data_IF_204568277692
#
_entry.id   IF_204568277692
#
_cell.length_a   1.000
_cell.length_b   1.000
_cell.length_c   1.000
_cell.angle_alpha   90.00
_cell.angle_beta   90.00
_cell.angle_gamma   90.00
#
_symmetry.space_group_name_H-M   'P 1'
#
loop_
_entity.id
_entity.type
_entity.pdbx_description
1 polymer ?
#
# COMPACT_ATOMS: atom_id res chain seq x y z
N UNK A 1 -54.62 49.42 23.44
CA UNK A 1 -53.72 47.77 23.88
C UNK A 1 -52.92 47.58 22.58
N UNK A 2 -52.22 48.55 21.12
CA UNK A 2 -51.86 48.25 20.21
C UNK A 2 -49.60 48.84 21.29
N UNK A 3 -50.08 49.59 22.06
CA UNK A 3 -48.45 49.52 22.09
C UNK A 3 -47.98 48.61 23.26
N UNK A 4 -48.55 47.95 24.07
CA UNK A 4 -48.28 46.73 24.63
C UNK A 4 -47.84 45.79 23.88
N UNK A 5 -47.85 45.26 22.57
CA UNK A 5 -47.68 44.32 21.83
C UNK A 5 -46.79 44.12 21.18
N UNK A 6 -46.62 45.45 20.79
CA UNK A 6 -45.34 46.09 19.85
C UNK A 6 -44.04 45.66 20.75
N UNK A 7 -44.10 46.27 22.16
CA UNK A 7 -42.49 46.63 23.22
C UNK A 7 -42.56 44.87 23.32
N UNK A 8 -43.53 44.03 24.30
CA UNK A 8 -42.75 42.46 23.87
C UNK A 8 -42.25 41.96 22.97
N UNK A 9 -43.09 42.43 21.08
CA UNK A 9 -42.64 41.40 20.24
C UNK A 9 -41.06 41.97 20.35
N UNK A 10 -40.55 43.25 20.68
CA UNK A 10 -39.33 43.24 19.90
C UNK A 10 -38.39 43.38 20.95
N UNK A 11 -38.59 43.09 22.28
CA UNK A 11 -38.05 42.75 23.39
C UNK A 11 -38.05 41.01 22.97
N UNK A 12 -38.59 40.08 22.98
CA UNK A 12 -38.47 38.89 22.13
C UNK A 12 -37.43 38.72 20.84
N UNK A 13 -37.65 39.40 20.42
CA UNK A 13 -36.69 39.50 18.45
C UNK A 13 -35.21 40.09 19.54
N UNK A 14 -34.65 40.91 20.28
CA UNK A 14 -34.06 40.86 21.02
C UNK A 14 -33.05 39.82 21.94
N UNK A 15 -33.89 38.46 22.18
CA UNK A 15 -33.37 37.95 22.83
C UNK A 15 -32.80 36.87 22.67
N UNK A 16 -34.07 36.02 21.07
CA UNK A 16 -33.77 35.21 20.20
C UNK A 16 -32.42 34.72 19.23
N UNK A 17 -31.68 36.10 19.27
CA UNK A 17 -30.17 35.73 18.50
C UNK A 17 -29.10 35.39 19.51
N UNK A 18 -29.22 35.93 20.92
CA UNK A 18 -28.61 35.74 22.07
C UNK A 18 -28.63 34.54 22.77
N UNK A 19 -29.72 34.04 22.77
CA UNK A 19 -30.77 32.59 22.72
C UNK A 19 -29.52 31.72 21.67
N UNK A 20 -29.89 31.81 20.61
CA UNK A 20 -28.98 31.06 19.55
C UNK A 20 -27.19 31.09 19.99
N UNK A 21 -27.15 31.82 20.32
CA UNK A 21 -25.42 32.30 20.23
C UNK A 21 -24.76 31.72 21.32
N UNK A 22 -25.90 31.64 22.65
CA UNK A 22 -26.02 30.46 23.44
C UNK A 22 -25.55 28.85 23.64
N UNK A 23 -26.68 28.66 22.46
CA UNK A 23 -27.30 27.19 22.43
C UNK A 23 -25.64 26.75 21.01
N UNK A 24 -25.30 27.68 20.58
CA UNK A 24 -24.52 27.73 19.76
C UNK A 24 -23.12 27.34 20.47
N UNK A 25 -22.75 27.95 21.33
CA UNK A 25 -21.55 28.23 22.17
C UNK A 25 -21.52 26.93 23.15
N UNK A 26 -22.98 26.73 23.50
CA UNK A 26 -23.62 25.11 24.38
C UNK A 26 -23.00 23.85 23.42
N UNK A 27 -23.25 23.92 22.29
CA UNK A 27 -22.73 22.93 21.45
C UNK A 27 -21.58 22.39 21.35
N UNK A 28 -20.46 24.11 20.57
CA UNK A 28 -19.48 24.10 20.54
C UNK A 28 -18.60 23.17 21.23
N UNK A 29 -18.55 24.01 23.00
CA UNK A 29 -18.44 23.74 24.21
C UNK A 29 -18.46 22.06 24.43
N UNK A 30 -19.79 21.01 24.28
CA UNK A 30 -20.30 19.79 24.08
C UNK A 30 -18.76 19.48 23.28
N UNK A 31 -18.72 19.74 22.20
CA UNK A 31 -18.01 18.82 20.62
C UNK A 31 -16.46 19.20 21.16
N UNK A 32 -16.50 20.49 21.65
CA UNK A 32 -14.93 20.58 22.00
C UNK A 32 -14.53 19.33 23.25
N UNK A 33 -15.45 19.21 24.00
CA UNK A 33 -14.96 18.10 25.44
C UNK A 33 -15.38 16.65 24.67
N UNK A 34 -16.60 16.28 23.84
CA UNK A 34 -16.52 15.04 23.23
C UNK A 34 -15.04 15.00 22.17
N UNK A 35 -14.19 15.57 21.88
CA UNK A 35 -13.19 15.54 20.73
C UNK A 35 -11.77 15.17 21.72
N UNK A 36 -11.94 16.10 23.26
CA UNK A 36 -10.89 16.19 23.72
C UNK A 36 -10.79 14.33 24.24
N UNK A 37 -11.59 13.58 24.91
CA UNK A 37 -12.20 12.79 25.55
C UNK A 37 -11.38 11.84 24.34
N UNK A 38 -12.69 11.48 23.05
CA UNK A 38 -11.70 10.87 22.19
C UNK A 38 -10.44 10.92 21.89
N UNK A 39 -9.93 12.23 21.94
CA UNK A 39 -8.12 12.00 21.80
C UNK A 39 -7.33 11.53 23.30
N UNK A 40 -7.78 11.82 24.13
CA UNK A 40 -7.32 11.01 25.17
C UNK A 40 -7.17 9.46 24.95
N UNK A 41 -8.47 9.30 24.51
CA UNK A 41 -8.99 7.88 24.37
C UNK A 41 -7.58 7.27 23.40
N UNK A 42 -7.70 7.85 22.30
CA UNK A 42 -6.95 7.59 21.23
C UNK A 42 -5.30 7.57 21.56
N UNK A 43 -5.03 8.31 22.58
CA UNK A 43 -3.58 8.23 22.88
C UNK A 43 -3.55 6.96 23.50
N UNK A 44 -3.87 6.53 24.64
CA UNK A 44 -4.20 5.64 25.51
C UNK A 44 -4.01 3.89 24.56
N UNK A 45 -4.69 3.83 23.45
CA UNK A 45 -4.86 2.96 23.08
C UNK A 45 -3.54 2.91 22.08
N UNK A 46 -2.71 3.86 21.61
CA UNK A 46 -1.61 4.12 21.04
C UNK A 46 -0.52 3.81 21.95
N UNK A 47 -0.47 4.36 22.97
CA UNK A 47 0.38 3.58 24.52
C UNK A 47 0.32 2.24 24.46
N UNK A 48 -1.09 1.31 24.55
CA UNK A 48 -1.28 0.19 25.19
C UNK A 48 -0.79 -0.54 23.67
N UNK A 49 -1.06 0.14 22.18
CA UNK A 49 -0.76 -1.13 21.49
C UNK A 49 0.97 -0.85 21.28
N UNK A 50 2.08 0.30 21.16
CA UNK A 50 2.46 0.39 21.75
C UNK A 50 3.69 -0.38 22.30
N UNK A 51 3.01 -0.12 23.75
CA UNK A 51 4.00 -1.33 24.95
C UNK A 51 3.36 -3.00 24.70
N UNK A 52 2.14 -3.28 24.26
CA UNK A 52 2.18 -4.26 23.57
C UNK A 52 3.28 -5.05 22.57
N UNK A 53 3.23 -4.00 21.67
CA UNK A 53 4.22 -4.13 20.44
C UNK A 53 5.57 -5.06 21.24
N UNK A 54 5.98 -3.78 21.97
CA UNK A 54 7.41 -3.79 22.66
C UNK A 54 7.30 -4.49 23.12
N UNK A 55 6.62 -4.97 24.27
CA UNK A 55 6.81 -6.84 25.18
C UNK A 55 6.54 -7.96 24.20
N UNK A 56 5.81 -7.60 22.97
CA UNK A 56 5.99 -8.58 22.10
C UNK A 56 7.40 -9.35 21.94
N UNK A 57 7.92 -8.25 21.01
CA UNK A 57 9.64 -8.20 20.50
C UNK A 57 10.42 -8.25 21.57
N UNK A 58 10.26 -8.06 22.87
CA UNK A 58 11.39 -8.49 24.03
C UNK A 58 11.25 -9.84 24.33
N UNK A 59 9.72 -10.12 24.35
CA UNK A 59 9.76 -11.69 25.35
C UNK A 59 9.73 -13.04 24.24
N UNK A 60 10.17 -12.47 23.04
CA UNK A 60 10.58 -13.51 21.57
C UNK A 60 11.99 -13.55 21.53
N UNK A 61 12.60 -13.50 22.53
CA UNK A 61 14.05 -14.31 23.16
C UNK A 61 14.15 -15.70 22.04
N UNK A 62 15.04 -15.96 21.37
CA UNK A 62 15.37 -17.01 21.22
C UNK A 62 15.84 -18.31 22.47
N UNK A 63 15.63 -19.23 23.10
CA UNK A 63 15.80 -19.95 23.93
C UNK A 63 15.89 -21.01 22.91
N UNK A 64 17.22 -21.59 22.33
CA UNK A 64 17.87 -22.46 22.01
C UNK A 64 17.74 -23.94 22.13
N UNK A 65 16.85 -24.52 21.47
CA UNK A 65 17.40 -26.18 21.60
C UNK A 65 16.85 -26.96 20.31
N UNK A 66 17.94 -27.68 19.62
CA UNK A 66 17.49 -28.34 17.86
C UNK A 66 16.57 -29.50 17.80
N UNK A 67 16.47 -29.92 16.40
CA UNK A 67 16.03 -30.98 16.58
C UNK A 67 14.50 -31.23 15.91
N UNK A 68 15.13 -31.48 14.44
CA UNK A 68 13.81 -32.13 13.44
C UNK A 68 12.54 -32.18 13.39
N UNK A 69 11.75 -32.19 12.41
CA UNK A 69 10.54 -32.30 11.96
C UNK A 69 9.25 -32.36 12.14
N UNK A 70 9.03 -31.19 11.57
CA UNK A 70 7.51 -30.49 10.29
C UNK A 70 5.90 -30.72 11.84
N UNK A 71 5.87 -29.76 10.85
CA UNK A 71 4.36 -28.64 11.64
C UNK A 71 4.74 -28.25 12.79
N UNK A 72 4.46 -26.74 12.10
CA UNK A 72 4.35 -25.48 12.63
C UNK A 72 3.35 -24.78 12.07
N UNK A 73 2.17 -25.54 12.74
CA UNK A 73 0.94 -24.19 12.87
C UNK A 73 1.30 -22.94 13.35
N UNK A 74 1.20 -22.16 12.92
CA UNK A 74 1.25 -20.59 12.96
C UNK A 74 1.75 -20.64 14.04
N UNK A 75 2.83 -20.07 14.57
CA UNK A 75 3.85 -19.71 16.12
C UNK A 75 5.37 -19.07 15.39
N UNK A 76 5.42 -18.23 16.21
CA UNK A 76 6.29 -16.80 15.49
C UNK A 76 7.85 -16.77 15.25
N UNK A 77 7.81 -17.72 13.69
CA UNK A 77 8.70 -17.31 12.87
C UNK A 77 8.87 -15.56 12.43
N UNK A 78 9.52 -15.21 12.69
CA UNK A 78 9.27 -13.67 12.28
C UNK A 78 8.53 -13.63 10.61
N UNK A 79 7.76 -12.96 10.84
CA UNK A 79 6.75 -12.22 9.92
C UNK A 79 8.23 -12.17 8.62
N UNK A 80 8.84 -12.32 7.50
CA UNK A 80 9.34 -12.02 6.56
C UNK A 80 8.47 -11.56 5.75
N UNK A 81 8.52 -9.87 4.70
CA UNK A 81 7.37 -9.92 3.92
C UNK A 81 7.12 -10.96 2.62
N UNK A 82 8.49 -11.93 2.85
CA UNK A 82 7.95 -13.04 1.61
C UNK A 82 7.22 -14.46 2.10
N UNK A 83 6.80 -14.57 3.31
CA UNK A 83 5.83 -15.53 4.16
C UNK A 83 4.44 -15.69 3.71
N UNK A 84 3.82 -14.35 3.20
CA UNK A 84 2.95 -14.99 2.49
C UNK A 84 2.50 -15.49 0.82
N UNK A 85 3.56 -14.68 0.46
CA UNK A 85 3.94 -15.49 -0.93
C UNK A 85 4.10 -17.31 -1.20
N UNK A 86 5.27 -17.45 -0.09
CA UNK A 86 5.61 -18.57 0.27
C UNK A 86 4.14 -19.58 0.51
N UNK A 87 2.97 -19.22 1.60
CA UNK A 87 2.21 -19.93 1.98
C UNK A 87 1.15 -20.05 0.77
N UNK A 88 0.88 -19.01 0.54
CA UNK A 88 0.09 -18.87 -0.71
C UNK A 88 0.27 -19.73 -2.00
N UNK A 89 1.89 -19.48 -2.34
CA UNK A 89 2.26 -20.45 -3.89
C UNK A 89 2.48 -21.40 -3.43
N UNK A 90 2.26 -22.48 -2.64
CA UNK A 90 2.72 -23.61 -1.70
C UNK A 90 1.63 -24.51 -2.46
N UNK A 91 0.72 -24.16 -2.72
CA UNK A 91 -0.78 -25.29 -3.47
C UNK A 91 -0.82 -25.32 -4.73
N UNK A 92 0.40 -24.01 -5.61
CA UNK A 92 0.33 -23.93 -7.01
C UNK A 92 1.71 -24.21 -7.67
N UNK A 93 1.73 -25.81 -8.81
CA UNK A 93 2.33 -26.33 -9.66
C UNK A 93 3.88 -24.95 -9.67
N UNK A 94 2.85 -23.66 -10.18
CA UNK A 94 4.03 -22.21 -10.29
C UNK A 94 4.14 -21.39 -8.95
N UNK A 95 5.21 -22.47 -8.24
CA UNK A 95 5.93 -21.81 -7.11
C UNK A 95 6.46 -20.33 -6.77
N UNK A 96 6.67 -20.05 -7.72
CA UNK A 96 7.63 -18.48 -7.99
C UNK A 96 7.28 -17.32 -8.01
N UNK A 97 7.77 -16.69 -7.06
CA UNK A 97 7.29 -15.10 -6.66
C UNK A 97 7.81 -14.58 -7.92
N UNK A 98 6.21 -13.84 -8.56
CA UNK A 98 6.41 -13.10 -9.62
C UNK A 98 7.79 -12.14 -10.32
N UNK A 99 8.16 -10.94 -8.60
CA UNK A 99 8.89 -9.95 -8.80
C UNK A 99 10.36 -10.14 -8.58
N UNK A 100 10.86 -11.68 -8.68
CA UNK A 100 11.85 -11.91 -8.27
C UNK A 100 12.87 -11.54 -9.43
N UNK A 101 14.12 -10.86 -8.47
CA UNK A 101 15.17 -10.08 -9.50
C UNK A 101 16.43 -11.12 -8.99
N UNK A 102 16.95 -12.08 -10.51
CA UNK A 102 18.28 -12.64 -10.19
C UNK A 102 19.39 -11.97 -10.75
N UNK A 103 20.45 -12.40 -10.41
CA UNK A 103 21.94 -11.80 -10.61
C UNK A 103 22.87 -12.67 -10.80
N UNK A 104 23.02 -13.09 -12.37
CA UNK A 104 24.12 -13.86 -12.64
C UNK A 104 25.54 -13.51 -12.28
N UNK A 105 26.08 -14.18 -11.98
CA UNK A 105 27.68 -14.31 -11.37
C UNK A 105 28.91 -13.15 -12.69
N UNK A 106 27.89 -12.78 -13.44
CA UNK A 106 28.86 -11.89 -14.53
C UNK A 106 28.18 -10.48 -14.29
N UNK A 107 27.38 -10.74 -13.21
CA UNK A 107 26.97 -8.86 -12.42
C UNK A 107 25.40 -8.90 -13.87
N UNK A 108 25.02 -9.59 -14.55
CA UNK A 108 23.52 -9.25 -15.31
C UNK A 108 22.63 -9.55 -14.32
N UNK A 109 21.46 -8.81 -14.49
CA UNK A 109 20.24 -8.72 -13.86
C UNK A 109 19.15 -9.81 -15.11
N UNK A 110 18.81 -10.33 -14.03
CA UNK A 110 17.29 -11.26 -14.70
C UNK A 110 16.46 -10.99 -14.20
N UNK A 111 15.00 -10.35 -14.34
CA UNK A 111 13.71 -10.18 -13.83
C UNK A 111 12.55 -11.30 -13.95
N UNK A 112 11.99 -11.69 -13.53
CA UNK A 112 10.96 -12.45 -13.31
C UNK A 112 9.60 -11.62 -14.08
N UNK A 113 8.61 -12.29 -14.39
CA UNK A 113 7.22 -11.59 -14.85
C UNK A 113 7.09 -10.16 -14.54
N UNK A 114 6.86 -10.05 -12.87
CA UNK A 114 6.17 -9.53 -12.25
C UNK A 114 6.86 -8.54 -11.79
N UNK A 115 8.40 -8.11 -11.56
CA UNK A 115 9.76 -7.27 -11.98
C UNK A 115 10.01 -6.77 -13.13
N UNK A 116 9.80 -7.54 -14.24
CA UNK A 116 9.68 -6.74 -15.42
C UNK A 116 8.54 -5.37 -15.65
N UNK A 117 7.25 -6.20 -15.22
CA UNK A 117 6.33 -5.33 -15.22
C UNK A 117 6.60 -4.33 -14.55
N UNK A 118 7.10 -4.44 -13.18
CA UNK A 118 7.18 -3.26 -12.43
C UNK A 118 8.46 -2.13 -13.30
N UNK A 119 9.42 -2.80 -13.88
CA UNK A 119 10.28 -1.95 -14.51
C UNK A 119 9.84 -0.98 -15.84
N UNK A 120 8.95 -1.87 -16.35
CA UNK A 120 8.36 -1.61 -17.93
C UNK A 120 7.38 -0.41 -16.96
N UNK A 121 6.56 -0.48 -16.67
CA UNK A 121 5.53 0.71 -15.49
C UNK A 121 5.93 1.64 -14.81
N UNK A 122 7.49 1.47 -14.24
CA UNK A 122 8.14 2.50 -14.12
C UNK A 122 8.98 4.00 -14.58
N UNK A 123 9.47 2.71 -16.25
CA UNK A 123 9.78 3.47 -17.32
C UNK A 123 9.41 5.31 -17.55
N UNK A 124 9.99 5.60 -17.55
CA UNK A 124 9.70 7.18 -17.72
C UNK A 124 8.77 7.51 -19.31
N UNK A 125 9.27 6.89 -20.57
CA UNK A 125 8.66 6.24 -21.66
C UNK A 125 7.27 5.67 -21.94
N UNK A 126 7.32 4.95 -20.69
CA UNK A 126 5.55 4.08 -20.33
C UNK A 126 4.49 5.65 -19.55
N UNK A 127 5.22 6.22 -18.71
CA UNK A 127 4.38 7.34 -18.07
C UNK A 127 4.23 8.45 -18.81
N UNK A 128 4.80 8.76 -20.11
CA UNK A 128 4.19 9.49 -21.02
C UNK A 128 3.01 9.12 -22.05
N UNK A 129 3.45 7.80 -22.05
CA UNK A 129 2.26 7.07 -23.14
C UNK A 129 2.55 6.90 -24.08
N UNK A 130 3.92 6.48 -24.51
CA UNK A 130 4.56 6.24 -25.57
C UNK A 130 4.91 4.95 -25.53
N UNK A 131 4.74 4.02 -25.16
CA UNK A 131 5.16 2.59 -25.18
C UNK A 131 4.12 1.58 -25.58
N UNK A 132 3.73 0.84 -26.30
CA UNK A 132 2.80 0.05 -26.22
C UNK A 132 3.49 -1.23 -25.93
N UNK A 133 2.32 -1.39 -24.98
CA UNK A 133 2.93 -2.64 -24.16
C UNK A 133 2.72 -3.73 -24.50
N UNK A 134 1.45 -4.15 -25.73
CA UNK A 134 1.32 -5.15 -26.48
C UNK A 134 2.57 -5.57 -27.57
N UNK A 135 3.07 -4.67 -27.85
CA UNK A 135 4.44 -4.83 -28.99
C UNK A 135 5.39 -5.23 -27.65
N UNK A 136 5.36 -4.55 -27.04
CA UNK A 136 6.50 -4.89 -25.61
C UNK A 136 6.57 -6.44 -25.58
N UNK A 137 5.29 -6.75 -25.17
CA UNK A 137 4.77 -8.38 -25.04
C UNK A 137 4.96 -8.86 -26.03
N UNK A 138 4.82 -8.66 -26.87
CA UNK A 138 5.28 -9.87 -28.25
C UNK A 138 6.79 -9.88 -28.19
N UNK A 139 7.20 -8.89 -28.12
CA UNK A 139 9.14 -8.56 -28.43
C UNK A 139 9.36 -9.93 -27.14
N UNK A 140 9.27 -9.40 -25.71
CA UNK A 140 9.61 -10.32 -24.77
C UNK A 140 9.35 -11.75 -24.78
N UNK A 141 8.73 -12.72 -25.41
CA UNK A 141 8.31 -13.26 -25.93
C UNK A 141 9.27 -14.12 -26.54
N UNK A 142 9.95 -13.69 -27.68
CA UNK A 142 11.22 -14.18 -28.11
C UNK A 142 12.50 -14.53 -27.52
N UNK A 143 12.79 -13.64 -26.70
CA UNK A 143 14.00 -13.35 -25.86
C UNK A 143 13.70 -14.16 -23.79
N UNK A 144 12.74 -14.87 -23.89
CA UNK A 144 12.21 -14.95 -22.53
C UNK A 144 13.27 -16.37 -22.13
N UNK A 145 14.06 -16.20 -21.19
CA UNK A 145 14.94 -17.90 -20.54
C UNK A 145 13.96 -18.37 -19.34
N UNK A 146 14.36 -19.45 -19.34
CA UNK A 146 13.79 -20.71 -18.19
C UNK A 146 14.73 -20.42 -17.35
N UNK A 147 14.41 -19.71 -15.86
CA UNK A 147 15.38 -20.20 -14.61
C UNK A 147 15.15 -21.14 -14.11
N UNK A 148 14.26 -22.82 -14.54
CA UNK A 148 13.71 -23.24 -13.62
C UNK A 148 12.53 -23.11 -12.97
N UNK A 149 11.93 -21.67 -12.27
CA UNK A 149 11.05 -21.33 -11.40
C UNK A 149 10.46 -20.51 -12.58
N UNK A 150 10.10 -20.13 -13.91
CA UNK A 150 9.78 -19.41 -14.80
C UNK A 150 10.33 -18.80 -15.85
N UNK A 151 9.93 -17.76 -16.58
CA UNK A 151 10.54 -17.17 -17.98
C UNK A 151 10.90 -16.19 -17.06
N UNK A 152 12.41 -15.78 -16.87
CA UNK A 152 13.06 -14.50 -16.81
C UNK A 152 13.57 -14.03 -17.91
N UNK A 153 13.50 -12.23 -17.84
CA UNK A 153 14.07 -11.39 -19.00
C UNK A 153 15.42 -10.52 -18.22
N UNK A 154 16.02 -10.57 -19.27
CA UNK A 154 17.56 -9.54 -19.13
C UNK A 154 17.12 -8.42 -19.14
N UNK A 155 17.84 -7.13 -17.85
CA UNK A 155 17.34 -6.12 -18.07
C UNK A 155 17.44 -5.32 -19.40
N UNK A 156 18.44 -5.92 -20.16
CA UNK A 156 18.79 -4.98 -21.66
C UNK A 156 18.00 -5.68 -22.57
N UNK A 157 17.59 -6.34 -22.77
CA UNK A 157 16.23 -7.21 -23.69
C UNK A 157 15.05 -6.28 -23.18
N UNK A 158 14.65 -5.76 -21.74
CA UNK A 158 13.57 -5.59 -21.54
C UNK A 158 13.63 -4.27 -22.13
N UNK A 159 14.63 -3.34 -21.69
CA UNK A 159 15.00 -1.51 -22.39
C UNK A 159 15.05 -1.44 -23.71
N UNK A 160 15.41 -2.55 -24.58
CA UNK A 160 15.80 -3.04 -26.11
C UNK A 160 14.33 -2.95 -26.54
N UNK A 161 13.66 -3.85 -25.84
CA UNK A 161 12.17 -3.83 -25.96
C UNK A 161 11.12 -2.53 -26.16
N UNK A 162 11.11 -1.50 -25.00
CA UNK A 162 10.47 -0.87 -24.97
C UNK A 162 10.74 0.42 -25.85
N UNK A 163 12.38 0.18 -26.35
CA UNK A 163 12.61 1.62 -27.21
C UNK A 163 12.49 1.11 -28.29
N UNK A 164 12.15 -0.01 -28.68
CA UNK A 164 11.93 -0.62 -30.52
C UNK A 164 10.09 -0.35 -30.48
N UNK A 165 9.37 -0.43 -29.02
CA UNK A 165 7.93 -0.71 -29.20
C UNK A 165 7.85 1.41 -29.33
N UNK A 166 8.49 2.40 -28.65
CA UNK A 166 8.40 3.74 -29.17
C UNK A 166 8.83 4.29 -30.29
N UNK A 167 10.02 3.36 -30.99
CA UNK A 167 10.33 3.67 -32.41
C UNK A 167 9.23 3.50 -32.95
N UNK A 168 8.26 2.16 -32.99
CA UNK A 168 7.90 1.42 -34.05
C UNK A 168 6.13 2.35 -34.09
N UNK A 169 5.77 2.39 -33.21
CA UNK A 169 4.78 3.59 -32.45
C UNK A 169 4.97 4.99 -33.19
N UNK A 170 5.87 5.28 -33.70
CA UNK A 170 6.35 6.88 -34.24
C UNK A 170 6.14 6.41 -35.59
N UNK A 171 6.55 5.23 -36.14
CA UNK A 171 6.37 4.91 -37.79
C UNK A 171 4.69 4.44 -38.09
N UNK A 172 3.66 4.30 -36.95
CA UNK A 172 2.57 3.37 -37.46
C UNK A 172 1.59 5.11 -37.55
N UNK A 173 1.95 6.32 -36.90
CA UNK A 173 1.26 7.73 -37.23
C UNK A 173 2.07 8.85 -38.33
N UNK A 174 2.81 8.21 -39.46
CA UNK A 174 3.23 8.97 -41.08
C UNK A 174 2.29 8.03 -41.94
#
# INVERSE_FOLDING_TARGET
AKKRTSTQIFRKRKKHPVDDLEARLAELEKNSANVIEENERLKLQLHKTSIVNELLKETSTPSYCGGSEFISNSGPGGYSPTDFYTKVLSAHGNQSPSHRIVISDAGERFLAAGATWDYISAHPLFKQGLVDVGDVSERLKGVAKCDGLGPVFEEKEIINAIMKSVEAGRYELL
#
